data_IF_176050272716
#
_entry.id   IF_176050272716
#
_cell.length_a   1.000
_cell.length_b   1.000
_cell.length_c   1.000
_cell.angle_alpha   90.00
_cell.angle_beta   90.00
_cell.angle_gamma   90.00
#
_symmetry.space_group_name_H-M   'P 1'
#
loop_
_entity.id
_entity.type
_entity.pdbx_description
1 polymer ?
#
# COMPACT_ATOMS: atom_id res chain seq x y z
N UNK A 1 16.32 4.91 8.09
CA UNK A 1 15.31 4.45 7.99
C UNK A 1 14.87 4.35 5.86
N UNK A 2 15.19 5.49 5.23
CA UNK A 2 15.34 5.58 3.69
C UNK A 2 16.41 3.88 3.02
N UNK A 3 17.60 3.52 3.21
CA UNK A 3 18.40 2.71 2.99
C UNK A 3 17.31 1.05 3.43
N UNK A 4 16.99 1.53 4.62
CA UNK A 4 16.46 0.12 4.78
C UNK A 4 15.26 -0.62 4.40
N UNK A 5 14.12 0.44 3.81
CA UNK A 5 13.08 0.62 2.64
C UNK A 5 13.49 0.10 1.20
N UNK A 6 14.97 1.00 0.90
CA UNK A 6 15.78 0.19 -0.47
C UNK A 6 16.05 -1.11 -0.55
N UNK A 7 16.34 -2.00 1.13
CA UNK A 7 16.75 -2.83 1.04
C UNK A 7 15.26 -4.04 0.85
N UNK A 8 14.65 -3.87 1.41
CA UNK A 8 13.44 -4.51 1.53
C UNK A 8 12.79 -4.44 0.13
N UNK A 9 12.73 -3.25 -0.63
CA UNK A 9 12.49 -3.15 -2.16
C UNK A 9 13.27 -4.14 -2.99
N UNK A 10 13.98 -3.79 -2.89
CA UNK A 10 15.47 -5.44 -3.68
C UNK A 10 14.83 -6.52 -3.45
N UNK A 11 14.71 -6.89 -2.04
CA UNK A 11 13.74 -8.42 -2.11
C UNK A 11 12.15 -8.51 -2.81
N UNK A 12 11.47 -7.41 -3.16
CA UNK A 12 10.49 -7.53 -3.80
C UNK A 12 10.70 -7.11 -5.15
N UNK A 13 11.23 -6.93 -5.52
CA UNK A 13 11.97 -6.97 -7.05
C UNK A 13 12.81 -8.22 -7.42
N UNK A 14 13.19 -8.90 -6.80
CA UNK A 14 13.80 -10.40 -6.54
C UNK A 14 12.65 -11.45 -6.71
N UNK A 15 11.49 -11.39 -6.14
CA UNK A 15 10.54 -11.81 -6.36
C UNK A 15 9.36 -11.75 -7.60
N UNK A 16 9.15 -10.51 -8.22
CA UNK A 16 8.88 -9.62 -9.35
C UNK A 16 9.44 -10.23 -10.33
N UNK A 17 11.50 -10.22 -10.34
CA UNK A 17 12.08 -11.10 -11.52
C UNK A 17 11.40 -12.49 -11.81
N UNK A 18 11.26 -13.06 -10.38
CA UNK A 18 10.86 -14.52 -10.71
C UNK A 18 9.83 -14.84 -11.52
N UNK A 19 8.53 -13.98 -11.31
CA UNK A 19 7.43 -13.84 -12.06
C UNK A 19 7.30 -13.52 -13.35
N UNK A 20 7.80 -12.24 -13.30
CA UNK A 20 7.59 -11.33 -14.31
C UNK A 20 9.02 -11.65 -15.69
N UNK A 21 10.11 -12.31 -15.16
CA UNK A 21 11.28 -12.30 -16.30
C UNK A 21 12.04 -10.90 -16.22
N UNK A 22 11.56 -9.53 -15.02
CA UNK A 22 11.84 -8.37 -15.39
C UNK A 22 11.26 -8.08 -14.04
N UNK A 23 12.88 -7.35 -13.38
CA UNK A 23 12.72 -6.29 -12.18
C UNK A 23 11.73 -5.04 -12.07
N UNK A 24 11.58 -4.14 -13.27
CA UNK A 24 11.12 -3.23 -13.84
C UNK A 24 10.13 -3.36 -14.79
N UNK A 25 9.47 -2.51 -15.10
CA UNK A 25 8.77 -2.79 -16.69
C UNK A 25 7.79 -3.79 -16.83
N UNK A 26 7.35 -4.64 -16.34
CA UNK A 26 6.81 -5.64 -16.27
C UNK A 26 5.77 -5.88 -17.57
N UNK A 27 5.84 -6.92 -18.60
CA UNK A 27 5.27 -6.70 -19.86
C UNK A 27 4.09 -7.84 -19.56
N UNK A 28 3.58 -8.42 -18.52
CA UNK A 28 2.61 -9.44 -18.30
C UNK A 28 1.29 -9.08 -18.63
N UNK A 29 0.56 -8.05 -18.68
CA UNK A 29 -0.87 -8.13 -19.05
C UNK A 29 -0.74 -8.16 -20.75
N UNK A 30 -1.63 -8.69 -21.13
CA UNK A 30 -1.94 -8.79 -22.83
C UNK A 30 -3.73 -9.00 -22.60
N UNK A 31 -4.00 -8.84 -24.32
CA UNK A 31 -5.80 -8.90 -24.10
C UNK A 31 -6.11 -10.26 -23.99
N UNK A 32 -6.55 -10.43 -23.29
CA UNK A 32 -7.25 -12.04 -23.05
C UNK A 32 -6.48 -12.56 -21.35
N UNK A 33 -5.75 -11.48 -20.87
CA UNK A 33 -5.03 -12.51 -19.55
C UNK A 33 -3.81 -12.19 -19.20
N UNK A 34 -3.21 -12.78 -18.71
CA UNK A 34 -1.79 -12.71 -18.55
C UNK A 34 -0.55 -13.39 -19.21
N UNK A 35 0.08 -13.33 -20.24
CA UNK A 35 1.53 -14.02 -20.65
C UNK A 35 1.82 -14.84 -19.71
N UNK A 36 2.27 -14.82 -18.98
CA UNK A 36 2.76 -16.78 -18.24
C UNK A 36 1.71 -16.71 -16.77
N UNK A 37 1.84 -17.83 -16.14
CA UNK A 37 1.01 -17.93 -14.89
C UNK A 37 2.02 -18.58 -14.13
N UNK A 38 1.57 -18.13 -12.88
CA UNK A 38 2.10 -17.88 -11.52
C UNK A 38 3.10 -19.52 -11.48
N UNK A 39 4.21 -20.05 -10.92
CA UNK A 39 4.24 -21.49 -10.90
C UNK A 39 4.54 -21.59 -8.91
N UNK A 40 4.63 -22.42 -8.78
CA UNK A 40 4.38 -22.67 -7.22
C UNK A 40 5.96 -22.44 -5.98
N UNK A 41 7.11 -22.04 -7.14
CA UNK A 41 8.23 -21.91 -6.94
C UNK A 41 8.15 -20.25 -6.72
N UNK A 42 7.75 -19.94 -7.53
CA UNK A 42 7.24 -18.16 -7.16
C UNK A 42 6.38 -17.50 -5.86
N UNK A 43 5.14 -19.17 -6.09
CA UNK A 43 4.24 -18.68 -4.88
C UNK A 43 4.99 -18.81 -3.33
N UNK A 44 6.12 -19.70 -3.32
CA UNK A 44 6.65 -20.05 -1.91
C UNK A 44 7.72 -18.87 -1.93
N UNK A 45 8.00 -18.78 -2.81
CA UNK A 45 9.35 -17.17 -2.54
C UNK A 45 8.27 -15.99 -1.74
N UNK A 46 7.23 -16.31 -2.48
CA UNK A 46 6.14 -14.97 -2.32
C UNK A 46 5.99 -15.22 -0.76
N UNK A 47 5.08 -16.17 -0.48
CA UNK A 47 5.10 -15.94 0.96
C UNK A 47 6.07 -16.27 1.95
N UNK A 48 7.57 -16.74 1.73
CA UNK A 48 8.41 -16.75 2.21
C UNK A 48 9.08 -14.62 2.51
N UNK A 49 8.87 -13.66 1.67
CA UNK A 49 8.66 -12.54 1.34
C UNK A 49 7.69 -11.86 1.99
N UNK A 50 6.92 -12.17 2.05
CA UNK A 50 5.47 -11.31 3.21
C UNK A 50 5.74 -11.74 4.70
N UNK A 51 6.43 -13.08 4.81
CA UNK A 51 6.26 -13.53 6.41
C UNK A 51 7.80 -12.46 6.86
N UNK A 52 8.57 -12.58 5.89
CA UNK A 52 9.97 -11.72 6.17
C UNK A 52 9.74 -10.50 6.39
N UNK A 53 8.51 -9.60 5.48
CA UNK A 53 8.83 -7.93 5.18
C UNK A 53 7.36 -7.53 6.44
N UNK A 54 6.72 -8.80 6.68
CA UNK A 54 5.25 -8.26 7.88
C UNK A 54 6.28 -7.61 9.38
N UNK A 55 7.27 -8.12 10.37
CA UNK A 55 7.07 -7.94 11.06
C UNK A 55 8.20 -6.90 11.10
N UNK A 56 9.13 -6.52 9.94
CA UNK A 56 9.90 -5.03 8.81
C UNK A 56 9.08 -3.82 9.02
N UNK A 57 7.84 -4.53 8.27
CA UNK A 57 7.26 -3.09 8.42
C UNK A 57 6.71 -2.49 9.53
N UNK A 58 6.48 -3.56 10.36
CA UNK A 58 5.66 -3.14 11.60
C UNK A 58 6.64 -2.53 12.48
N UNK A 59 8.28 -2.64 12.01
CA UNK A 59 9.40 -2.03 13.53
C UNK A 59 9.51 -0.47 12.60
N UNK A 60 9.33 -0.37 11.04
CA UNK A 60 9.33 0.71 10.39
C UNK A 60 8.30 1.72 10.79
N UNK A 61 7.35 1.08 11.27
CA UNK A 61 6.27 2.08 10.91
C UNK A 61 5.88 2.74 12.42
N UNK A 62 6.56 2.08 13.45
CA UNK A 62 6.87 2.61 14.61
C UNK A 62 7.64 3.49 14.95
N UNK A 63 8.75 3.27 14.50
CA UNK A 63 10.37 4.15 14.32
C UNK A 63 9.63 5.57 13.48
N UNK A 64 8.76 5.35 12.52
CA UNK A 64 8.19 6.86 11.56
C UNK A 64 7.32 7.57 12.64
N UNK A 65 5.82 6.49 13.22
CA UNK A 65 5.14 7.24 13.71
C UNK A 65 5.48 7.81 15.20
N UNK A 66 6.53 6.95 15.52
CA UNK A 66 6.89 7.47 16.77
C UNK A 66 8.13 9.17 16.73
N UNK A 67 8.76 9.45 15.68
CA UNK A 67 9.32 10.29 15.48
C UNK A 67 8.90 11.92 15.45
N UNK A 68 9.61 12.80 16.51
CA UNK A 68 8.89 14.00 16.43
C UNK A 68 8.60 14.61 15.61
N UNK A 69 10.01 14.88 14.88
CA UNK A 69 10.14 15.71 13.59
C UNK A 69 9.66 15.17 12.76
N UNK A 70 8.57 14.20 12.75
CA UNK A 70 8.21 13.48 11.38
C UNK A 70 6.81 14.03 12.06
N UNK A 71 6.30 13.62 13.04
CA UNK A 71 4.89 14.47 13.73
C UNK A 71 4.95 16.02 13.50
N UNK A 72 6.01 16.82 13.92
CA UNK A 72 5.66 18.28 13.89
C UNK A 72 5.53 18.65 12.26
N UNK A 73 6.42 17.75 11.34
CA UNK A 73 6.27 18.17 10.00
C UNK A 73 4.88 17.71 9.23
N UNK A 74 4.09 16.95 9.82
CA UNK A 74 2.91 16.62 9.18
C UNK A 74 1.64 16.78 9.83
N UNK A 75 1.48 16.65 11.24
CA UNK A 75 0.17 16.75 11.97
C UNK A 75 0.01 18.38 11.68
N UNK A 76 -1.68 18.64 11.46
CA UNK A 76 -1.98 19.68 10.76
C UNK A 76 -1.45 20.48 9.91
N UNK A 77 -0.93 19.82 8.85
CA UNK A 77 0.22 20.31 7.76
C UNK A 77 -0.89 19.88 6.68
N UNK A 78 -1.52 20.56 5.37
CA UNK A 78 -1.91 20.09 4.21
C UNK A 78 -3.46 19.46 4.77
N UNK A 79 -3.71 19.85 5.50
CA UNK A 79 -4.99 19.92 5.97
C UNK A 79 -6.13 19.88 4.53
N UNK A 80 -7.38 18.65 4.31
CA UNK A 80 -7.49 18.59 2.97
C UNK A 80 -8.89 18.11 3.32
N UNK A 81 -10.14 19.19 3.30
CA UNK A 81 -11.17 18.74 3.81
C UNK A 81 -12.31 17.57 3.27
N UNK A 82 -12.69 16.56 3.83
CA UNK A 82 -13.63 15.87 3.08
C UNK A 82 -14.88 16.59 2.33
N UNK A 83 -15.10 17.85 2.16
CA UNK A 83 -16.08 18.12 0.93
C UNK A 83 -15.16 18.79 -0.07
N UNK A 84 -13.76 19.00 -0.24
CA UNK A 84 -12.67 19.80 -0.89
C UNK A 84 -12.26 18.09 -1.44
N UNK A 85 -12.04 16.79 -0.74
CA UNK A 85 -11.49 16.08 -1.49
C UNK A 85 -12.89 15.33 -2.21
N UNK A 86 -14.48 15.11 -2.10
CA UNK A 86 -15.39 15.05 -2.65
C UNK A 86 -15.75 15.84 -3.88
N UNK A 87 -15.31 17.24 -3.80
CA UNK A 87 -15.96 18.48 -5.25
C UNK A 87 -14.51 18.20 -5.97
N UNK A 88 -13.40 18.08 -5.73
CA UNK A 88 -12.25 17.70 -6.41
C UNK A 88 -11.71 16.28 -7.11
N UNK A 89 -13.11 15.26 -6.42
CA UNK A 89 -12.75 13.46 -6.88
C UNK A 89 -11.63 12.99 -6.79
N UNK A 90 -11.22 13.59 -5.54
CA UNK A 90 -10.13 12.51 -4.89
C UNK A 90 -10.39 11.20 -4.36
N UNK A 91 -9.90 10.04 -4.70
CA UNK A 91 -9.75 9.35 -4.13
C UNK A 91 -8.65 8.39 -3.25
N UNK A 92 -8.71 7.18 -3.23
CA UNK A 92 -7.64 6.35 -2.30
C UNK A 92 -6.84 7.00 -1.21
N UNK A 93 -5.62 6.92 -0.87
CA UNK A 93 -4.94 7.35 1.13
C UNK A 93 -5.42 8.57 1.15
N UNK A 94 -5.70 9.61 0.18
CA UNK A 94 -6.13 10.80 0.11
C UNK A 94 -7.55 11.37 0.80
N UNK A 95 -8.45 10.16 -0.03
CA UNK A 95 -9.72 10.11 0.47
C UNK A 95 -9.57 9.50 1.89
N UNK A 96 -9.82 8.72 2.37
CA UNK A 96 -9.02 7.86 3.07
C UNK A 96 -8.81 8.63 4.26
N UNK A 97 -7.19 9.23 4.64
CA UNK A 97 -7.17 10.37 5.38
C UNK A 97 -8.17 11.29 5.65
N UNK A 98 -8.62 11.47 4.97
CA UNK A 98 -9.65 13.01 5.33
C UNK A 98 -10.98 12.09 5.35
N UNK A 99 -11.38 10.98 5.71
CA UNK A 99 -12.22 10.57 6.68
C UNK A 99 -13.40 9.42 5.66
N UNK A 100 -12.75 9.39 4.40
CA UNK A 100 -14.06 8.96 4.02
C UNK A 100 -13.90 7.44 3.61
N UNK A 101 -14.76 6.67 4.05
CA UNK A 101 -14.66 5.47 3.81
C UNK A 101 -15.18 4.89 2.27
N UNK A 102 -13.99 4.73 1.79
CA UNK A 102 -14.02 4.36 0.34
C UNK A 102 -13.71 3.52 -0.55
N UNK A 103 -13.53 2.27 -0.88
CA UNK A 103 -12.31 1.38 -1.59
C UNK A 103 -13.03 0.81 -2.59
N UNK A 104 -12.69 0.41 -3.89
CA UNK A 104 -13.69 0.21 -4.83
C UNK A 104 -13.42 -1.36 -4.96
N UNK A 105 -12.62 -1.70 -4.43
CA UNK A 105 -12.22 -3.49 -4.77
C UNK A 105 -13.80 -3.75 -3.00
N UNK A 106 -14.16 -2.85 -2.69
CA UNK A 106 -15.35 -3.15 -1.77
C UNK A 106 -16.46 -2.47 -1.86
N UNK A 107 -16.36 -1.85 -2.29
CA UNK A 107 -17.68 -0.92 -2.62
C UNK A 107 -18.50 -1.40 -3.80
N UNK A 108 -17.97 -1.47 -4.88
CA UNK A 108 -18.14 -1.80 -6.51
C UNK A 108 -16.88 -3.07 -6.80
N UNK A 109 -17.42 -4.18 -6.01
CA UNK A 109 -16.10 -5.21 -6.31
C UNK A 109 -16.02 -5.60 -7.61
N UNK A 110 -14.85 -5.75 -8.22
CA UNK A 110 -14.99 -6.72 -9.31
C UNK A 110 -13.59 -8.10 -8.62
N UNK A 111 -14.04 -9.01 -10.13
CA UNK A 111 -12.61 -9.92 -10.47
C UNK A 111 -13.06 -11.05 -8.77
N UNK A 112 -12.33 -10.99 -8.85
CA UNK A 112 -11.89 -11.96 -7.16
C UNK A 112 -11.85 -11.29 -5.60
N UNK A 113 -12.16 -9.94 -5.70
CA UNK A 113 -11.92 -9.09 -4.97
C UNK A 113 -13.24 -9.51 -3.47
N UNK A 114 -14.12 -9.97 -3.85
CA UNK A 114 -15.25 -10.59 -2.86
C UNK A 114 -14.88 -11.72 -1.75
N UNK A 115 -13.81 -12.34 -2.60
CA UNK A 115 -13.10 -13.39 -1.78
C UNK A 115 -11.91 -13.00 -0.28
N UNK A 116 -11.60 -11.73 -0.67
CA UNK A 116 -10.69 -11.20 0.21
C UNK A 116 -11.21 -10.15 1.15
N UNK A 117 -10.87 -10.86 2.62
CA UNK A 117 -11.22 -10.09 3.11
C UNK A 117 -10.26 -9.22 4.16
N UNK A 118 -10.29 -7.38 4.25
CA UNK A 118 -9.59 -6.64 4.26
C UNK A 118 -10.10 -5.83 5.14
N UNK A 119 -9.43 -4.80 6.03
CA UNK A 119 -9.61 -3.61 6.32
C UNK A 119 -9.30 -2.66 5.34
N UNK A 120 -10.30 -1.10 5.74
CA UNK A 120 -9.93 0.07 5.50
C UNK A 120 -9.74 0.96 5.59
N UNK A 121 -8.61 1.17 6.33
CA UNK A 121 -7.77 2.08 7.21
C UNK A 121 -8.54 3.56 6.74
N UNK A 122 -9.00 4.15 8.16
CA UNK A 122 -9.60 5.50 7.56
C UNK A 122 -8.22 6.66 8.53
N UNK A 123 -7.87 7.70 8.47
CA UNK A 123 -7.93 8.61 8.80
C UNK A 123 -8.80 9.73 9.65
N UNK A 124 -8.66 10.48 9.87
CA UNK A 124 -9.81 12.05 10.61
C UNK A 124 -9.68 12.95 10.23
N UNK A 125 -8.11 13.68 10.36
CA UNK A 125 -7.78 15.04 10.55
C UNK A 125 -7.77 15.39 9.05
N UNK A 126 -7.29 14.46 8.03
CA UNK A 126 -7.52 14.98 6.24
C UNK A 126 -5.37 15.62 6.39
N UNK A 127 -4.75 15.05 7.06
CA UNK A 127 -3.88 16.33 7.32
C UNK A 127 -2.61 14.85 6.56
N UNK A 128 -1.48 15.74 6.66
CA UNK A 128 -0.06 14.57 5.90
C UNK A 128 0.00 13.50 6.66
N UNK A 129 -0.16 13.66 8.42
CA UNK A 129 0.55 12.85 9.06
C UNK A 129 -0.94 11.57 8.40
N UNK A 130 -2.12 11.63 8.83
CA UNK A 130 -2.94 10.57 8.21
C UNK A 130 -3.14 10.02 7.23
N UNK A 131 -2.39 10.26 5.92
CA UNK A 131 -2.56 10.06 4.60
C UNK A 131 -1.08 9.34 4.62
N UNK A 132 -0.25 9.44 5.42
CA UNK A 132 0.64 8.59 5.67
C UNK A 132 0.37 7.46 6.53
N UNK A 133 -0.12 7.45 7.53
CA UNK A 133 -0.44 6.26 8.39
C UNK A 133 -1.61 5.57 8.02
N UNK A 134 -2.54 5.80 7.02
CA UNK A 134 -3.34 5.10 6.40
C UNK A 134 -2.64 4.18 5.46
N UNK A 135 -1.39 4.60 4.42
CA UNK A 135 -0.93 4.09 3.47
C UNK A 135 0.18 2.73 4.63
N UNK A 136 0.71 3.62 5.38
CA UNK A 136 1.39 2.53 5.91
C UNK A 136 0.15 1.42 6.47
N UNK A 137 -0.88 1.44 6.97
CA UNK A 137 -1.64 0.49 7.34
C UNK A 137 -2.05 -0.43 6.26
N UNK A 138 -2.90 0.13 5.02
CA UNK A 138 -2.76 -0.48 3.89
C UNK A 138 -1.77 -1.26 3.13
N UNK A 139 -0.66 -1.20 3.69
CA UNK A 139 0.46 -2.53 3.48
C UNK A 139 0.40 -3.20 4.16
N UNK A 140 -0.05 -3.32 5.57
CA UNK A 140 -0.08 -4.43 6.34
C UNK A 140 -1.12 -5.54 5.75
N UNK A 141 -2.20 -5.08 5.63
CA UNK A 141 -3.17 -5.15 5.06
C UNK A 141 -2.86 -6.20 3.85
#
# INVERSE_FOLDING_TARGET
>A
MFLYCFREREKILDVLETITGTRFHTNMNQVGGVRYDVNEESLKKTHELIKYLKPKLTEYFDVISNDEIFMQRTKNIGVISKDLVLSSGGSGPVARGSGINYDIRKNNSYEVYDNFSFEIPIGSNGDSYDRTTVRMKETLE
#
